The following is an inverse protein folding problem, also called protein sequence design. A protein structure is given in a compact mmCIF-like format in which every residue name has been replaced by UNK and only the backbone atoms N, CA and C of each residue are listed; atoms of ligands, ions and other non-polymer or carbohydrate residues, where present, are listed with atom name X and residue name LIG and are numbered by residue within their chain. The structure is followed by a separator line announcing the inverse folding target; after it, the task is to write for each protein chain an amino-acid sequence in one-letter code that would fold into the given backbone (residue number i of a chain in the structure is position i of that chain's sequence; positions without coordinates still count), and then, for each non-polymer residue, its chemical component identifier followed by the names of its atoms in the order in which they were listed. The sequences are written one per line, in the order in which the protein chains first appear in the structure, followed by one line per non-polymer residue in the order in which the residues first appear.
data_IF_850974130880
#
_entry.id   IF_850974130880
#
_cell.length_a   1.000
_cell.length_b   1.000
_cell.length_c   1.000
_cell.angle_alpha   90.00
_cell.angle_beta   90.00
_cell.angle_gamma   90.00
#
_symmetry.space_group_name_H-M   'P 1'
#
loop_
_entity.id
_entity.type
_entity.pdbx_description
1 polymer ?
#
# COMPACT_ATOMS: atom_id res chain seq x y z
N UNK A 1 3.15 4.33 4.38
CA UNK A 1 2.03 4.45 3.90
C UNK A 1 0.75 3.19 4.75
N UNK A 2 -0.12 3.91 4.80
CA UNK A 2 -0.90 2.75 5.50
C UNK A 2 -2.62 3.19 5.01
N UNK A 3 -3.66 2.09 4.24
CA UNK A 3 -4.97 3.24 4.28
C UNK A 3 -5.72 1.48 4.75
N UNK A 4 -6.66 1.91 6.00
CA UNK A 4 -7.38 1.56 6.93
C UNK A 4 -9.00 1.61 6.43
N UNK A 5 -8.96 2.47 5.25
CA UNK A 5 -10.62 2.57 4.41
C UNK A 5 -10.91 1.67 3.06
N UNK A 6 -9.47 0.66 3.07
CA UNK A 6 -9.91 0.43 1.32
C UNK A 6 -11.27 -0.14 1.22
N UNK A 7 -12.20 -0.28 0.56
CA UNK A 7 -13.64 -0.67 0.32
C UNK A 7 -13.87 -2.08 -0.61
N UNK A 8 -14.54 -2.42 -0.83
CA UNK A 8 -14.82 -3.79 -1.51
C UNK A 8 -15.68 -3.27 -2.96
N UNK A 9 -15.74 -4.32 -3.94
CA UNK A 9 -16.58 -3.53 -4.95
C UNK A 9 -18.21 -3.16 -4.54
N UNK A 10 -18.38 -3.67 -3.61
CA UNK A 10 -19.90 -3.85 -2.67
C UNK A 10 -20.14 -2.64 -1.81
N UNK A 11 -18.84 -2.19 -1.36
CA UNK A 11 -18.75 -0.60 -0.81
C UNK A 11 -18.71 -1.17 0.78
N UNK A 12 -18.05 -2.39 1.71
CA UNK A 12 -17.77 -2.98 2.87
C UNK A 12 -16.65 -2.80 2.87
N UNK A 13 -15.86 -2.14 3.96
CA UNK A 13 -14.37 -2.06 4.53
C UNK A 13 -13.86 -3.60 4.33
N UNK A 14 -12.60 -3.38 3.54
CA UNK A 14 -11.87 -5.05 3.76
C UNK A 14 -11.14 -5.20 5.27
N UNK A 15 -10.87 -4.10 5.45
CA UNK A 15 -10.38 -4.14 7.12
C UNK A 15 -10.99 -3.49 8.41
N UNK A 16 -11.69 -4.15 9.41
CA UNK A 16 -12.27 -4.22 10.19
C UNK A 16 -12.27 -2.76 11.21
N UNK A 17 -10.55 -2.29 11.04
CA UNK A 17 -10.08 -1.01 11.59
C UNK A 17 -10.02 -0.79 13.19
N UNK A 18 -9.89 -0.05 14.17
CA UNK A 18 -9.91 0.62 15.28
C UNK A 18 -8.77 -0.17 15.82
N UNK A 19 -9.20 -1.22 16.91
CA UNK A 19 -8.03 -2.12 18.05
C UNK A 19 -7.17 -2.64 16.95
N UNK A 20 -7.57 -3.64 15.73
CA UNK A 20 -7.15 -4.61 15.04
C UNK A 20 -6.21 -3.59 13.97
N UNK A 21 -6.04 -2.06 13.95
CA UNK A 21 -4.67 -1.83 12.91
C UNK A 21 -3.69 -1.88 13.97
N UNK A 22 -3.58 -3.10 15.05
CA UNK A 22 -2.79 -3.45 16.21
C UNK A 22 -1.80 -4.13 15.59
N UNK A 23 -2.66 -4.84 14.64
CA UNK A 23 -2.01 -5.86 13.59
C UNK A 23 -0.97 -5.53 12.64
N UNK A 24 -1.35 -4.10 11.87
CA UNK A 24 -0.78 -3.96 11.19
C UNK A 24 0.47 -3.34 11.14
N UNK A 25 0.43 -2.64 12.81
CA UNK A 25 1.71 -1.92 13.46
C UNK A 25 2.66 -3.39 14.14
N UNK A 26 2.50 -4.31 14.80
CA UNK A 26 2.64 -5.30 15.27
C UNK A 26 4.01 -5.96 13.67
N UNK A 27 3.06 -5.89 12.60
CA UNK A 27 3.82 -6.24 11.27
C UNK A 27 4.77 -5.45 11.04
N UNK A 28 4.44 -3.77 10.92
CA UNK A 28 5.29 -2.95 11.01
C UNK A 28 7.06 -2.87 11.56
N UNK A 29 6.25 -3.63 12.67
CA UNK A 29 7.34 -4.02 13.83
C UNK A 29 8.72 -4.94 13.53
N UNK A 30 7.79 -6.23 13.02
CA UNK A 30 8.50 -7.37 12.69
C UNK A 30 9.23 -6.92 11.44
N UNK A 31 8.83 -6.42 10.28
CA UNK A 31 9.59 -6.02 9.52
C UNK A 31 10.88 -4.94 9.73
N UNK A 32 10.85 -4.27 10.77
CA UNK A 32 11.65 -3.52 11.13
C UNK A 32 12.74 -4.10 11.69
N UNK A 33 12.51 -5.36 12.46
CA UNK A 33 13.24 -5.95 13.47
C UNK A 33 13.77 -7.66 12.43
N UNK A 34 13.58 -7.67 10.94
CA UNK A 34 13.90 -8.61 10.05
C UNK A 34 13.28 -10.16 10.10
N UNK A 35 12.06 -9.96 11.13
CA UNK A 35 10.74 -11.06 11.90
C UNK A 35 9.99 -11.23 10.63
N UNK A 36 9.62 -10.09 9.69
CA UNK A 36 8.73 -10.57 8.89
C UNK A 36 9.64 -9.90 7.28
N UNK A 37 9.48 -10.57 6.36
CA UNK A 37 9.93 -10.45 4.73
C UNK A 37 9.34 -9.24 4.16
N UNK A 38 7.87 -9.44 4.15
CA UNK A 38 6.90 -8.45 3.18
C UNK A 38 7.51 -8.91 1.53
N UNK A 39 6.50 -9.04 0.86
CA UNK A 39 6.54 -9.07 -0.80
C UNK A 39 6.68 -7.38 -1.42
N UNK A 40 7.52 -7.78 -2.02
CA UNK A 40 8.08 -6.57 -2.97
C UNK A 40 7.44 -6.34 -3.93
N UNK A 41 6.55 -5.14 -3.86
CA UNK A 41 5.99 -4.96 -5.09
C UNK A 41 5.93 -3.39 -5.88
N UNK A 42 5.49 -2.94 -6.89
CA UNK A 42 6.20 -1.53 -7.62
C UNK A 42 5.69 -0.39 -7.02
N UNK A 43 4.98 -0.50 -5.81
CA UNK A 43 4.71 0.98 -4.74
C UNK A 43 5.62 0.81 -3.56
N UNK A 44 6.58 -0.41 -3.50
CA UNK A 44 7.20 -1.11 -1.60
C UNK A 44 6.77 -2.12 -1.69
N UNK A 45 7.05 -2.49 -0.43
CA UNK A 45 6.71 -3.42 0.27
C UNK A 45 5.35 -3.60 1.07
N UNK A 46 4.98 -4.87 0.40
CA UNK A 46 3.71 -5.01 1.20
C UNK A 46 3.63 -6.22 2.51
N UNK A 47 3.09 -6.64 3.19
CA UNK A 47 2.83 -8.30 4.04
C UNK A 47 2.57 -9.11 2.64
N UNK A 48 3.60 -10.17 2.94
CA UNK A 48 3.05 -11.69 2.35
C UNK A 48 1.73 -12.02 2.89
N UNK A 49 1.33 -12.79 2.08
CA UNK A 49 0.35 -13.77 2.95
C UNK A 49 0.87 -14.72 3.67
N UNK A 50 -0.11 -14.22 4.95
CA UNK A 50 0.07 -15.07 6.10
C UNK A 50 1.21 -14.65 7.27
N UNK A 51 1.51 -12.96 7.06
CA UNK A 51 2.60 -12.28 7.66
C UNK A 51 1.81 -11.49 8.39
N UNK A 52 0.58 -11.23 8.29
CA UNK A 52 -0.37 -10.62 8.73
C UNK A 52 -1.28 -11.58 10.28
N UNK A 53 -0.92 -10.75 11.24
CA UNK A 53 -1.82 -11.75 12.34
C UNK A 53 -3.24 -11.79 12.29
N UNK A 54 -4.05 -12.84 11.58
CA UNK A 54 -5.37 -12.62 11.26
C UNK A 54 -6.37 -13.39 12.49
N UNK A 55 -4.94 -14.16 13.42
CA UNK A 55 -6.30 -14.77 14.38
C UNK A 55 -7.26 -14.31 14.96
N UNK A 56 -8.63 -14.28 15.00
CA UNK A 56 -9.91 -14.35 16.19
C UNK A 56 -10.36 -13.05 15.05
N UNK A 57 -9.77 -12.83 14.32
CA UNK A 57 -10.49 -11.59 13.22
C UNK A 57 -11.64 -12.37 12.07
N UNK A 58 -12.60 -12.14 12.24
CA UNK A 58 -14.06 -12.31 11.12
C UNK A 58 -13.29 -11.86 9.61
N UNK A 59 -12.42 -11.82 9.23
CA UNK A 59 -12.15 -11.12 7.61
C UNK A 59 -11.97 -12.31 6.77
N UNK A 60 -12.90 -12.53 5.44
CA UNK A 60 -12.23 -13.67 4.45
C UNK A 60 -11.41 -13.28 3.90
N UNK A 61 -10.49 -14.46 3.71
CA UNK A 61 -9.55 -14.58 2.83
C UNK A 61 -9.75 -13.66 1.61
N UNK A 62 -10.44 -13.77 0.87
CA UNK A 62 -10.61 -12.98 -0.53
C UNK A 62 -10.32 -11.62 -0.30
N UNK A 63 -10.84 -10.66 0.62
CA UNK A 63 -10.79 -9.39 1.17
C UNK A 63 -9.07 -9.14 1.72
N UNK A 64 -8.32 -10.17 2.41
CA UNK A 64 -7.37 -9.59 2.65
C UNK A 64 -6.35 -10.05 1.24
N UNK A 65 -6.60 -10.60 0.78
CA UNK A 65 -5.99 -10.87 -0.66
C UNK A 65 -6.29 -9.24 -1.67
N UNK A 66 -7.66 -9.34 -1.46
CA UNK A 66 -8.08 -7.56 -2.59
C UNK A 66 -7.54 -6.78 -1.48
N UNK A 67 -7.12 -6.64 -0.35
CA UNK A 67 -6.52 -5.78 0.62
C UNK A 67 -5.09 -5.50 0.01
N UNK A 68 -4.61 -6.62 0.16
CA UNK A 68 -2.81 -6.70 -0.40
C UNK A 68 -2.52 -6.51 -2.03
N UNK A 69 -3.77 -6.70 -2.67
CA UNK A 69 -3.46 -6.39 -4.41
C UNK A 69 -2.94 -5.09 -4.79
N UNK A 70 -1.94 -4.69 -5.40
CA UNK A 70 -1.93 -3.85 -6.21
C UNK A 70 -2.27 -3.67 -7.64
N UNK A 71 -3.31 -2.61 -7.74
CA UNK A 71 -4.20 -2.22 -8.92
C UNK A 71 -3.17 -1.45 -9.78
N UNK A 72 -2.24 -1.93 -10.74
CA UNK A 72 -1.77 -0.88 -11.39
C UNK A 72 -2.01 -0.08 -12.63
N UNK A 73 -3.46 0.04 -12.74
CA UNK A 73 -4.13 0.79 -13.61
C UNK A 73 -4.22 1.96 -12.74
N UNK A 74 -4.99 1.88 -11.27
CA UNK A 74 -5.17 2.97 -10.33
C UNK A 74 -3.96 3.46 -9.95
N UNK A 75 -2.80 2.68 -9.57
CA UNK A 75 -1.85 3.36 -9.21
C UNK A 75 -1.27 4.12 -10.20
N UNK A 76 -1.14 3.70 -11.35
CA UNK A 76 -0.46 4.41 -12.54
C UNK A 76 -1.66 5.67 -12.83
N UNK A 77 -2.79 5.81 -12.33
CA UNK A 77 -3.64 7.38 -12.42
C UNK A 77 -3.40 7.81 -11.40
N UNK A 78 -2.98 7.49 -10.15
CA UNK A 78 -2.46 7.82 -9.00
C UNK A 78 -1.00 8.96 -9.16
N UNK A 79 -0.26 8.13 -9.45
CA UNK A 79 1.11 8.78 -10.12
C UNK A 79 1.38 9.76 -11.24
N UNK A 80 0.37 9.47 -11.99
CA UNK A 80 -0.34 10.88 -13.08
C UNK A 80 -0.65 12.22 -12.11
N UNK A 81 -1.37 11.55 -11.44
CA UNK A 81 -2.47 12.98 -10.45
C UNK A 81 -1.00 13.22 -9.05
N UNK A 82 -0.26 12.67 -8.76
CA UNK A 82 0.96 13.13 -8.04
C UNK A 82 1.51 14.48 -8.94
N UNK A 83 2.00 13.92 -9.63
CA UNK A 83 3.15 14.50 -10.77
C UNK A 83 2.16 15.79 -11.58
N UNK A 84 1.02 15.82 -11.66
CA UNK A 84 0.23 17.39 -11.36
C UNK A 84 0.16 17.88 -10.54
N UNK A 85 0.24 17.21 -9.18
CA UNK A 85 0.26 17.85 -8.07
C UNK A 85 1.48 18.76 -7.63
N UNK A 86 2.51 18.05 -7.69
CA UNK A 86 4.36 18.27 -7.63
C UNK A 86 4.31 19.47 -9.23
N UNK A 87 3.79 19.45 -9.86
CA UNK A 87 3.99 20.50 -10.61
C UNK A 87 3.28 21.99 -10.41
N UNK A 88 2.78 21.99 -9.69
CA UNK A 88 2.07 23.20 -8.66
C UNK A 88 3.08 23.90 -7.93
N UNK A 89 4.36 22.78 -7.62
CA UNK A 89 5.94 23.92 -7.02
C UNK A 89 6.54 24.35 -7.54
N UNK A 90 6.70 24.18 -9.33
CA UNK A 90 7.34 24.73 -9.85
C UNK A 90 8.93 24.39 -9.51
N UNK A 91 10.16 25.26 -9.80
CA UNK A 91 11.01 25.21 -9.23
C UNK A 91 11.51 24.93 -8.04
N UNK A 92 10.88 25.20 -6.95
CA UNK A 92 10.63 24.53 -5.71
C UNK A 92 10.30 22.95 -5.30
N UNK A 93 10.07 22.67 -6.47
CA UNK A 93 9.90 20.64 -6.50
C UNK A 93 11.03 19.99 -6.27
N UNK A 94 11.53 19.66 -5.25
CA UNK A 94 13.35 19.10 -5.47
C UNK A 94 13.31 17.31 -6.69
N UNK A 95 14.06 17.44 -7.33
CA UNK A 95 14.22 17.05 -8.49
C UNK A 95 13.73 15.27 -7.77
N UNK A 96 14.73 14.73 -6.44
CA UNK A 96 14.75 13.69 -6.20
C UNK A 96 13.06 12.70 -5.60
N UNK A 97 11.90 14.13 -5.52
CA UNK A 97 10.50 13.60 -5.59
C UNK A 97 9.99 12.83 -7.81
N UNK A 98 10.65 14.06 -8.04
CA UNK A 98 10.42 13.65 -9.51
C UNK A 98 10.69 12.32 -9.70
N UNK A 99 11.80 12.03 -9.31
CA UNK A 99 12.93 10.84 -9.93
C UNK A 99 11.95 9.46 -9.15
N UNK A 100 11.92 9.81 -7.82
CA UNK A 100 10.90 8.62 -7.22
C UNK A 100 9.61 8.20 -7.79
N UNK A 101 9.00 9.13 -8.39
CA UNK A 101 7.60 9.45 -8.97
C UNK A 101 7.62 8.41 -10.74
N UNK A 102 8.75 8.58 -11.05
CA UNK A 102 9.16 8.00 -12.13
C UNK A 102 9.60 6.20 -12.17
N UNK A 103 9.79 6.57 -10.90
CA UNK A 103 10.57 4.77 -10.78
C UNK A 103 9.51 4.06 -10.60
N UNK A 104 8.91 4.50 -9.51
CA UNK A 104 7.30 3.84 -9.35
C UNK A 104 6.64 3.26 -10.80
N UNK A 105 6.12 4.47 -11.65
CA UNK A 105 6.03 4.34 -13.25
C UNK A 105 6.55 3.21 -13.86
N UNK A 106 7.86 3.18 -13.82
CA UNK A 106 8.45 2.29 -14.51
C UNK A 106 8.30 0.75 -14.16
N UNK A 107 8.27 0.43 -12.47
CA UNK A 107 8.14 -0.66 -11.90
C UNK A 107 6.60 -1.13 -11.97
N UNK A 108 5.90 -0.21 -11.96
CA UNK A 108 4.13 -0.49 -12.74
C UNK A 108 3.95 -0.95 -14.45
N UNK A 109 5.17 -0.33 -14.94
CA UNK A 109 4.95 -0.79 -16.47
C UNK A 109 5.71 -2.16 -16.71
N UNK A 110 6.31 -2.57 -15.68
CA UNK A 110 7.29 -4.23 -15.88
C UNK A 110 6.00 -5.30 -15.13
#
# INVERSE_FOLDING_TARGET
HVNWFRKGADGHFLWPGFGDNLRVLEWMIDRCDGRASGQLTPIGVLPQRGELNLQSLDVPADDVDELLQVDRSAWTAEMQAVGEYMAGFGERCPAALESQRQAVLQRLAS
#
